data_IF_365586103988
#
_entry.id   IF_365586103988
#
_cell.length_a   1.000
_cell.length_b   1.000
_cell.length_c   1.000
_cell.angle_alpha   90.00
_cell.angle_beta   90.00
_cell.angle_gamma   90.00
#
_symmetry.space_group_name_H-M   'P 1'
#
loop_
_entity.id
_entity.type
_entity.pdbx_description
1 polymer ?
#
# COMPACT_ATOMS: atom_id res chain seq x y z
N UNK A 1 -0.49 -9.68 12.11
CA UNK A 1 1.09 -9.13 11.44
C UNK A 1 1.78 -10.44 12.25
N UNK A 2 2.34 -11.12 11.39
CA UNK A 2 3.26 -12.37 12.07
C UNK A 2 4.54 -10.82 12.52
N UNK A 3 4.90 -11.42 13.82
CA UNK A 3 6.18 -11.18 14.33
C UNK A 3 7.11 -11.34 13.52
N UNK A 4 7.24 -11.95 12.66
CA UNK A 4 8.78 -12.83 11.90
C UNK A 4 8.27 -12.05 10.40
N UNK A 5 8.09 -11.02 10.72
CA UNK A 5 8.98 -10.20 8.96
C UNK A 5 10.03 -8.97 9.37
N UNK A 6 10.87 -8.85 8.00
CA UNK A 6 11.75 -7.96 8.39
C UNK A 6 11.51 -6.53 9.24
N UNK A 7 12.42 -6.83 10.37
CA UNK A 7 12.13 -5.31 11.19
C UNK A 7 12.42 -3.86 10.22
N UNK A 8 13.36 -3.81 9.70
CA UNK A 8 13.90 -2.78 8.86
C UNK A 8 12.63 -2.06 8.02
N UNK A 9 12.33 -3.34 7.17
CA UNK A 9 11.18 -3.13 6.07
C UNK A 9 9.75 -2.66 6.76
N UNK A 10 9.69 -2.93 7.65
CA UNK A 10 7.96 -2.16 8.57
C UNK A 10 8.65 -0.84 9.08
N UNK A 11 9.99 -1.08 9.58
CA UNK A 11 10.48 0.67 10.00
C UNK A 11 10.79 1.54 8.82
N UNK A 12 10.95 1.39 7.53
CA UNK A 12 10.99 1.95 6.37
C UNK A 12 9.48 2.32 6.15
N UNK A 13 8.65 1.45 5.87
CA UNK A 13 7.21 1.32 5.20
C UNK A 13 5.80 1.65 5.71
N UNK A 14 6.56 2.10 6.98
CA UNK A 14 5.44 2.85 8.04
C UNK A 14 4.99 4.19 7.45
N UNK A 15 5.90 5.21 7.35
CA UNK A 15 5.60 6.51 7.25
C UNK A 15 5.12 6.42 5.88
N UNK A 16 5.40 5.79 4.88
CA UNK A 16 5.17 5.68 3.46
C UNK A 16 4.01 5.35 3.45
N UNK A 17 3.39 4.54 4.17
CA UNK A 17 2.52 3.38 4.05
C UNK A 17 0.97 4.33 4.94
N UNK A 18 1.43 5.73 5.91
CA UNK A 18 0.68 6.26 6.16
C UNK A 18 0.70 7.44 5.12
N UNK A 19 1.14 8.22 4.78
CA UNK A 19 0.71 8.86 3.68
C UNK A 19 0.60 8.34 2.63
N UNK A 20 0.33 7.57 1.56
CA UNK A 20 0.43 7.25 0.84
C UNK A 20 -1.29 6.91 1.28
N UNK A 21 -1.78 6.29 2.56
CA UNK A 21 -3.03 5.80 2.25
C UNK A 21 -3.85 7.42 2.80
N UNK A 22 -3.19 8.20 2.92
CA UNK A 22 -4.12 10.17 3.14
C UNK A 22 -3.64 10.92 2.65
N UNK A 23 -2.58 11.26 1.45
CA UNK A 23 -2.10 11.88 0.52
C UNK A 23 -2.72 11.29 -0.93
N UNK A 24 -2.73 10.44 -1.09
CA UNK A 24 -2.80 9.67 -2.50
C UNK A 24 -4.15 9.27 -2.57
N UNK A 25 -4.83 9.49 -4.39
CA UNK A 25 -5.98 9.03 -4.45
C UNK A 25 -5.68 7.58 -4.48
N UNK A 26 -5.35 7.31 -5.59
CA UNK A 26 -5.18 5.05 -5.29
C UNK A 26 -4.70 4.67 -3.71
N UNK A 27 -4.36 5.63 -2.96
CA UNK A 27 -3.92 4.98 -2.07
C UNK A 27 -5.09 5.17 -0.39
N UNK A 28 -6.18 6.47 -0.98
CA UNK A 28 -6.92 6.46 -0.57
C UNK A 28 -8.66 5.26 -0.58
N UNK A 29 -8.20 5.55 -1.94
CA UNK A 29 -9.10 4.37 -2.74
C UNK A 29 -9.05 3.01 -1.85
N UNK A 30 -7.65 2.46 -1.85
CA UNK A 30 -7.50 1.37 -1.34
C UNK A 30 -7.51 1.41 0.32
N UNK A 31 -7.36 2.03 1.07
CA UNK A 31 -8.18 2.09 1.94
C UNK A 31 -9.62 1.85 2.56
N UNK A 32 -10.58 3.27 2.01
CA UNK A 32 -11.64 2.66 1.23
C UNK A 32 -12.26 1.72 1.16
N UNK A 33 -11.83 0.91 0.29
CA UNK A 33 -12.17 -0.75 -0.06
C UNK A 33 -12.37 -1.58 1.18
N UNK A 34 -10.61 -1.45 1.57
CA UNK A 34 -10.53 -1.92 3.08
C UNK A 34 -11.85 -2.17 3.97
N UNK A 35 -11.76 -0.79 4.31
CA UNK A 35 -12.22 -0.58 5.16
C UNK A 35 -13.81 -0.32 5.33
N UNK A 36 -15.04 -0.69 3.90
CA UNK A 36 -15.51 -0.90 3.79
C UNK A 36 -16.18 -2.73 3.89
N UNK A 37 -14.89 -3.91 3.49
CA UNK A 37 -14.98 -4.64 3.79
C UNK A 37 -14.23 -5.18 5.75
N UNK A 38 -14.80 -4.08 6.44
CA UNK A 38 -14.37 -4.10 7.79
C UNK A 38 -13.40 -4.10 8.27
N UNK A 39 -12.63 -3.85 7.36
CA UNK A 39 -10.64 -4.02 8.08
C UNK A 39 -10.70 -2.76 9.02
N UNK A 40 -9.53 -3.27 10.16
CA UNK A 40 -9.25 -2.22 11.60
C UNK A 40 -8.18 -1.60 10.59
N UNK A 41 -8.04 -0.28 10.97
CA UNK A 41 -6.46 0.46 10.26
C UNK A 41 -5.19 0.15 10.52
N UNK A 42 -5.15 -0.73 11.77
CA UNK A 42 -3.34 -1.34 11.63
C UNK A 42 -3.38 -2.29 10.58
N UNK A 43 -4.85 -3.30 10.20
CA UNK A 43 -4.37 -4.22 9.33
C UNK A 43 -4.46 -3.38 7.66
N UNK A 44 -5.18 -2.11 7.51
CA UNK A 44 -5.07 -1.66 5.75
C UNK A 44 -3.99 -0.86 6.02
N UNK A 45 -3.19 -0.28 7.15
CA UNK A 45 -2.05 0.13 6.95
C UNK A 45 -0.84 -1.17 6.67
N UNK A 46 -1.00 -2.67 7.29
CA UNK A 46 0.07 -3.21 6.85
C UNK A 46 -0.46 -4.00 5.60
N UNK A 47 -1.27 -3.96 5.17
CA UNK A 47 -1.58 -4.32 3.26
C UNK A 47 -1.10 -2.88 2.35
N UNK A 48 -1.30 -1.85 3.09
CA UNK A 48 -0.56 -0.89 2.17
C UNK A 48 1.17 -0.81 1.45
N UNK A 49 1.70 -1.15 3.38
CA UNK A 49 2.77 -1.75 3.87
C UNK A 49 3.38 -2.71 2.52
N UNK A 50 2.89 -3.89 2.04
CA UNK A 50 3.32 -5.47 1.74
C UNK A 50 2.61 -4.35 0.11
N UNK A 51 1.97 -3.60 -0.18
CA UNK A 51 1.04 -3.30 -1.85
C UNK A 51 2.51 -2.63 -2.15
N UNK A 52 3.10 -1.45 -1.41
CA UNK A 52 4.05 -0.16 -1.73
C UNK A 52 5.33 -1.15 -1.87
N UNK A 53 5.68 -2.50 -0.74
CA UNK A 53 6.82 -3.15 -1.35
C UNK A 53 6.61 -4.18 -2.63
N UNK A 54 5.78 -4.32 -2.82
CA UNK A 54 5.27 -4.92 -4.25
C UNK A 54 5.21 -4.17 -5.80
N UNK A 55 4.74 -2.91 -5.36
CA UNK A 55 4.86 -1.51 -6.60
C UNK A 55 6.41 -1.38 -6.60
N UNK A 56 7.16 -1.20 -5.96
CA UNK A 56 8.86 -0.72 -5.54
C UNK A 56 9.56 -1.66 -6.13
N UNK A 57 9.13 -3.20 -5.82
CA UNK A 57 9.62 -4.22 -6.69
C UNK A 57 9.23 -4.26 -8.20
N UNK A 58 7.73 -4.08 -9.19
CA UNK A 58 7.83 -3.93 -10.06
C UNK A 58 8.34 -2.95 -10.66
N UNK A 59 8.34 -1.45 -10.19
CA UNK A 59 9.43 -0.60 -10.96
C UNK A 59 10.46 -0.79 -10.91
N UNK A 60 11.31 -1.59 -10.07
CA UNK A 60 12.83 -1.89 -10.57
C UNK A 60 13.39 -3.16 -11.04
N UNK A 61 11.95 -3.74 -11.18
CA UNK A 61 12.11 -4.97 -11.72
C UNK A 61 11.40 -4.20 -13.70
N UNK A 62 10.53 -3.93 -13.81
CA UNK A 62 10.21 -3.42 -15.67
C UNK A 62 11.01 -2.48 -15.77
N UNK A 63 11.89 -1.50 -15.03
CA UNK A 63 12.34 -0.50 -15.63
C UNK A 63 11.19 0.74 -16.13
N UNK A 64 9.91 0.31 -15.88
CA UNK A 64 8.72 1.16 -15.54
C UNK A 64 8.56 2.46 -14.71
N UNK A 65 8.31 3.40 -14.99
CA UNK A 65 8.02 4.68 -13.78
C UNK A 65 6.98 4.00 -13.02
N UNK A 66 6.28 4.27 -11.64
CA UNK A 66 5.65 4.09 -10.93
C UNK A 66 4.27 4.55 -11.80
N UNK A 67 2.88 4.37 -11.70
CA UNK A 67 1.33 4.90 -12.21
C UNK A 67 0.66 3.87 -11.54
N UNK A 68 -0.11 5.34 -11.35
CA UNK A 68 -0.96 5.20 -10.30
C UNK A 68 -2.95 5.08 -10.83
N UNK A 69 -2.90 5.27 -12.19
CA UNK A 69 -3.83 4.98 -12.79
C UNK A 69 -3.93 3.18 -11.98
N UNK A 70 -3.09 2.20 -12.99
CA UNK A 70 -3.06 1.16 -12.53
C UNK A 70 -3.52 0.49 -11.18
N UNK A 71 -3.75 1.36 -10.00
CA UNK A 71 -3.97 0.95 -8.64
C UNK A 71 -5.12 1.56 -7.87
N UNK A 72 -6.03 2.74 -9.00
CA UNK A 72 -7.22 2.79 -8.71
C UNK A 72 -8.30 1.78 -8.52
N UNK A 73 -9.02 1.08 -8.04
CA UNK A 73 -10.12 0.76 -8.03
C UNK A 73 -10.70 1.06 -9.94
N UNK A 74 -10.51 -0.17 -10.71
CA UNK A 74 -11.35 0.13 -11.99
C UNK A 74 -12.86 0.48 -11.63
N UNK A 75 -13.63 1.10 -12.07
CA UNK A 75 -14.96 1.78 -12.44
C UNK A 75 -15.73 0.40 -13.01
N UNK A 76 -16.46 -0.50 -12.41
CA UNK A 76 -17.00 -1.50 -12.92
C UNK A 76 -18.21 -1.25 -13.82
#
# INVERSE_FOLDING_TARGET
MSKAGHVSLRRALYMPAMVATSKTEWGRAFRDRLAANGKKGKVILGAMMRKLAQVAYGVLKSGVPFDASRHNPVAA
#
